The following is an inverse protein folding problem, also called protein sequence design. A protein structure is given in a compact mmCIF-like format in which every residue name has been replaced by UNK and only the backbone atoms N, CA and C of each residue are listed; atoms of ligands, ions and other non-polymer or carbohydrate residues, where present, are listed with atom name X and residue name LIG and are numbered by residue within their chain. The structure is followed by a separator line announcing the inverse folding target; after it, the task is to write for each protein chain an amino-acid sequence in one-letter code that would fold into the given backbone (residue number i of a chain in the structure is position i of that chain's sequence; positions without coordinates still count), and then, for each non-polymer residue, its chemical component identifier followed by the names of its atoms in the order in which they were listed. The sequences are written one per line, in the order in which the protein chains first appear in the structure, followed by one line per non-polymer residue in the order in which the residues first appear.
data_IF_005817401024
#
_entry.id   IF_005817401024
#
_cell.length_a   1.000
_cell.length_b   1.000
_cell.length_c   1.000
_cell.angle_alpha   90.00
_cell.angle_beta   90.00
_cell.angle_gamma   90.00
#
_symmetry.space_group_name_H-M   'P 1'
#
loop_
_entity.id
_entity.type
_entity.pdbx_description
1 polymer ?
#
# COMPACT_ATOMS: atom_id res chain seq x y z
N UNK A 1 18.54 12.08 -2.55
CA UNK A 1 18.39 10.19 -2.87
C UNK A 1 17.31 10.08 -1.28
N UNK A 2 16.11 10.92 -1.42
CA UNK A 2 14.83 10.79 -0.34
C UNK A 2 14.34 9.38 -0.15
N UNK A 3 13.83 9.02 -1.61
CA UNK A 3 12.89 8.02 -1.88
C UNK A 3 13.52 6.35 -1.05
N UNK A 4 14.86 6.23 -0.90
CA UNK A 4 15.28 5.42 -0.39
C UNK A 4 14.68 5.50 1.27
N UNK A 5 14.63 6.29 1.80
CA UNK A 5 14.27 6.03 2.84
C UNK A 5 12.42 5.53 3.09
N UNK A 6 11.96 5.86 2.07
CA UNK A 6 10.37 5.27 1.94
C UNK A 6 10.36 3.90 1.42
N UNK A 7 11.79 3.66 0.75
CA UNK A 7 11.46 2.17 0.40
C UNK A 7 11.73 1.26 1.20
N UNK A 8 13.01 1.45 1.83
CA UNK A 8 13.10 0.96 3.48
C UNK A 8 11.76 0.51 4.58
N UNK A 9 10.73 1.62 4.48
CA UNK A 9 9.38 1.40 5.25
C UNK A 9 8.35 0.47 4.66
N UNK A 10 8.28 0.55 3.04
CA UNK A 10 7.35 -0.15 2.32
C UNK A 10 8.22 -2.12 2.14
N UNK A 11 9.89 -1.82 1.99
CA UNK A 11 10.09 -3.23 1.52
C UNK A 11 11.14 -3.44 2.72
N UNK A 12 10.38 -4.26 3.47
CA UNK A 12 11.58 -4.83 4.57
C UNK A 12 13.02 -5.92 4.05
N UNK A 13 12.83 -6.51 3.30
CA UNK A 13 13.64 -7.09 2.66
C UNK A 13 14.47 -6.16 1.63
N UNK A 14 15.65 -5.63 2.01
CA UNK A 14 16.07 -4.52 1.72
C UNK A 14 17.17 -5.39 0.53
N UNK A 15 17.87 -6.59 0.71
CA UNK A 15 18.91 -7.14 -0.50
C UNK A 15 18.13 -7.63 -1.58
N UNK A 16 16.84 -8.13 -1.36
CA UNK A 16 15.89 -8.19 -2.75
C UNK A 16 15.90 -7.05 -3.26
N UNK A 17 15.01 -6.45 -3.10
CA UNK A 17 14.89 -5.42 -3.57
C UNK A 17 16.33 -4.34 -3.70
N UNK A 18 17.26 -4.34 -3.77
CA UNK A 18 18.47 -4.03 -3.96
C UNK A 18 19.07 -4.44 -5.21
N UNK A 19 19.02 -5.93 -5.47
CA UNK A 19 18.99 -6.76 -6.56
C UNK A 19 18.11 -6.66 -7.54
N UNK A 20 17.21 -6.33 -7.49
CA UNK A 20 15.83 -5.77 -8.51
C UNK A 20 16.22 -4.62 -8.88
N UNK A 21 16.74 -3.72 -7.99
CA UNK A 21 17.08 -2.13 -8.63
C UNK A 21 17.99 -2.14 -9.53
N UNK A 22 19.57 -3.21 -9.32
CA UNK A 22 20.48 -3.04 -10.00
C UNK A 22 20.40 -3.58 -11.65
N UNK A 23 18.71 -4.85 -11.00
CA UNK A 23 18.79 -5.64 -12.61
C UNK A 23 17.79 -4.73 -13.94
N UNK A 24 16.76 -3.69 -12.94
CA UNK A 24 16.11 -3.29 -13.77
C UNK A 24 16.23 -1.83 -14.88
N UNK A 25 17.81 -1.31 -15.03
CA UNK A 25 18.58 -0.96 -15.63
C UNK A 25 18.10 0.15 -16.88
N UNK A 26 17.10 1.03 -15.96
CA UNK A 26 16.58 2.21 -16.77
C UNK A 26 15.34 2.52 -16.39
N UNK A 27 14.37 1.63 -15.59
CA UNK A 27 12.85 2.30 -15.01
C UNK A 27 13.16 3.86 -13.94
N UNK A 28 12.17 4.48 -14.16
CA UNK A 28 12.30 5.59 -12.45
C UNK A 28 12.35 4.36 -11.54
N UNK A 29 12.94 5.08 -10.21
CA UNK A 29 12.87 4.41 -9.36
C UNK A 29 11.15 4.38 -8.46
N UNK A 30 10.69 5.09 -8.50
CA UNK A 30 9.02 4.95 -8.51
C UNK A 30 8.40 3.76 -9.36
N UNK A 31 8.54 3.43 -10.60
CA UNK A 31 7.96 2.26 -11.13
C UNK A 31 8.56 1.08 -11.00
N UNK A 32 10.08 1.15 -10.58
CA UNK A 32 10.67 0.14 -9.98
C UNK A 32 10.14 -0.74 -8.87
N UNK A 33 9.46 0.61 -7.88
CA UNK A 33 9.35 0.07 -6.62
C UNK A 33 7.50 -0.57 -6.55
N UNK A 34 7.06 0.13 -7.55
CA UNK A 34 5.86 -0.28 -8.21
C UNK A 34 5.75 -1.99 -8.39
N UNK A 35 6.76 -1.97 -9.32
CA UNK A 35 6.60 -3.08 -10.10
C UNK A 35 7.42 -4.45 -8.84
N UNK A 36 8.01 -3.90 -8.29
CA UNK A 36 8.50 -4.94 -7.10
C UNK A 36 7.61 -5.12 -5.92
N UNK A 37 6.67 -4.02 -5.50
CA UNK A 37 5.94 -4.78 -4.69
C UNK A 37 4.54 -5.56 -5.48
N UNK A 38 4.00 -5.40 -6.37
CA UNK A 38 3.72 -6.26 -7.25
C UNK A 38 4.16 -7.78 -7.25
N UNK A 39 5.22 -7.94 -7.68
CA UNK A 39 6.09 -9.27 -7.46
C UNK A 39 6.03 -9.97 -6.65
N UNK A 40 6.36 -8.95 -5.47
CA UNK A 40 6.65 -10.06 -3.96
C UNK A 40 5.27 -9.67 -3.11
N UNK A 41 4.33 -9.20 -4.14
CA UNK A 41 2.87 -9.55 -2.81
C UNK A 41 2.58 -8.49 -2.24
N UNK A 42 3.42 -7.39 -2.02
CA UNK A 42 3.55 -6.60 -1.04
C UNK A 42 2.56 -5.60 -1.11
N UNK A 43 2.49 -5.28 -2.68
CA UNK A 43 1.35 -4.12 -3.46
C UNK A 43 0.14 -5.01 -3.68
N UNK A 44 -1.17 -4.74 -3.35
CA UNK A 44 -2.36 -5.02 -3.92
C UNK A 44 -2.65 -3.90 -4.61
N UNK A 45 -3.09 -4.64 -6.12
CA UNK A 45 -3.59 -3.61 -6.93
C UNK A 45 -5.07 -3.86 -7.04
N UNK A 46 -6.16 -3.05 -6.82
CA UNK A 46 -7.49 -2.95 -6.94
C UNK A 46 -7.79 -2.30 -8.25
N UNK A 47 -8.70 -2.08 -8.88
CA UNK A 47 -9.20 -1.45 -9.84
C UNK A 47 -10.27 -0.31 -9.31
N UNK A 48 -10.11 1.01 -9.24
CA UNK A 48 -10.89 2.10 -8.86
C UNK A 48 -12.27 1.87 -9.10
N UNK A 49 -12.98 1.31 -9.64
CA UNK A 49 -14.25 1.16 -9.95
C UNK A 49 -14.73 -0.41 -8.72
N UNK A 50 -13.53 -0.59 -7.79
CA UNK A 50 -14.04 -1.57 -6.65
C UNK A 50 -13.06 -3.05 -6.26
N UNK A 51 -13.23 -3.49 -5.36
CA UNK A 51 -12.66 -4.76 -5.99
C UNK A 51 -13.46 -5.72 -6.32
N UNK A 52 -12.62 -7.01 -6.62
CA UNK A 52 -13.21 -8.57 -7.12
C UNK A 52 -12.78 -9.41 -5.92
N UNK A 53 -13.82 -9.81 -5.91
CA UNK A 53 -14.21 -11.15 -4.71
C UNK A 53 -12.87 -10.95 -3.50
N UNK A 54 -13.48 -9.43 -2.94
CA UNK A 54 -12.70 -9.12 -1.36
C UNK A 54 -11.13 -9.31 -1.51
N UNK A 55 -10.46 -8.87 -2.60
CA UNK A 55 -8.94 -8.36 -2.27
C UNK A 55 -8.48 -7.68 -0.72
N UNK A 56 -8.96 -6.69 -0.67
CA UNK A 56 -8.44 -6.16 0.58
C UNK A 56 -8.23 -7.31 1.63
N UNK A 57 -10.08 -7.72 2.14
CA UNK A 57 -9.58 -9.02 2.98
C UNK A 57 -8.93 -10.12 3.03
N UNK A 58 -8.44 -10.74 1.59
CA UNK A 58 -7.55 -11.57 1.51
C UNK A 58 -6.33 -10.52 1.68
N UNK A 59 -5.92 -9.79 1.29
CA UNK A 59 -4.85 -9.22 0.85
C UNK A 59 -4.40 -9.27 2.67
N UNK A 60 -4.92 -8.49 3.84
CA UNK A 60 -5.02 -9.15 4.71
C UNK A 60 -4.66 -10.02 5.63
N UNK A 61 -5.61 -10.76 5.18
CA UNK A 61 -4.80 -12.58 5.08
C UNK A 61 -2.96 -13.04 5.42
N UNK A 62 -3.09 -12.70 4.07
CA UNK A 62 -1.82 -12.79 3.07
C UNK A 62 -1.01 -12.15 4.00
N UNK A 63 -1.34 -10.80 4.44
CA UNK A 63 -0.29 -10.45 5.44
C UNK A 63 0.07 -11.01 6.51
N UNK A 64 -0.91 -10.95 7.37
CA UNK A 64 -0.94 -11.37 8.82
C UNK A 64 -0.41 -12.91 8.58
N UNK A 65 -0.58 -13.96 7.50
CA UNK A 65 0.17 -14.98 7.58
C UNK A 65 1.82 -15.13 7.48
N UNK A 66 2.29 -14.23 6.79
CA UNK A 66 3.47 -13.52 6.09
C UNK A 66 3.98 -13.37 7.12
N UNK A 67 3.41 -12.79 8.12
CA UNK A 67 4.16 -12.13 9.29
C UNK A 67 4.18 -12.35 10.22
N UNK A 68 3.01 -13.06 10.59
CA UNK A 68 3.28 -14.17 11.74
C UNK A 68 2.41 -12.99 12.97
N UNK A 69 1.84 -12.71 12.50
CA UNK A 69 0.72 -11.00 13.33
C UNK A 69 -0.70 -11.19 13.03
N UNK A 70 -1.48 -10.89 13.86
CA UNK A 70 -2.58 -10.73 14.09
C UNK A 70 -3.15 -9.28 13.78
N UNK A 71 -3.40 -8.75 12.72
CA UNK A 71 -4.45 -7.30 12.32
C UNK A 71 -5.89 -6.97 12.75
N UNK A 72 -6.35 -7.93 12.65
CA UNK A 72 -7.84 -8.23 12.33
C UNK A 72 -8.64 -9.39 13.38
N UNK A 73 -9.14 -9.38 13.68
CA UNK A 73 -10.01 -10.62 14.66
C UNK A 73 -10.69 -10.89 13.07
N UNK A 74 -11.67 -12.02 13.38
CA UNK A 74 -12.38 -12.54 12.34
C UNK A 74 -13.51 -12.00 12.17
N UNK A 75 -14.68 -11.23 13.47
CA UNK A 75 -15.27 -10.66 13.30
C UNK A 75 -15.31 -9.42 12.61
N UNK A 76 -14.24 -8.54 12.42
CA UNK A 76 -13.71 -7.55 11.72
C UNK A 76 -13.64 -7.51 10.28
N UNK A 77 -12.58 -8.63 10.09
CA UNK A 77 -12.59 -9.02 8.66
C UNK A 77 -14.32 -9.43 8.13
N UNK A 78 -14.98 -9.95 8.82
CA UNK A 78 -16.39 -10.64 8.15
C UNK A 78 -17.36 -9.13 8.05
N UNK A 79 -16.80 -8.39 8.80
CA UNK A 79 -17.51 -6.71 9.00
C UNK A 79 -17.03 -6.25 7.46
N UNK A 80 -15.78 -5.99 7.59
CA UNK A 80 -15.10 -5.32 5.53
C UNK A 80 -15.36 -6.02 5.20
N UNK A 81 -16.08 -7.21 4.80
CA UNK A 81 -15.86 -8.46 3.64
C UNK A 81 -17.34 -7.95 3.78
N UNK A 82 -18.05 -7.74 4.49
CA UNK A 82 -20.08 -7.38 4.15
C UNK A 82 -20.09 -6.21 3.84
N UNK A 83 -19.07 -5.35 3.84
CA UNK A 83 -19.18 -3.60 4.09
C UNK A 83 -19.54 -3.12 2.61
N UNK A 84 -20.54 -3.00 1.95
CA UNK A 84 -20.58 -1.97 1.05
C UNK A 84 -20.49 -0.51 0.92
N UNK A 85 -19.70 -0.14 -0.14
CA UNK A 85 -19.22 1.02 -0.52
C UNK A 85 -19.54 1.13 -1.73
N UNK A 86 -20.04 2.63 -2.04
CA UNK A 86 -19.59 3.26 -3.15
C UNK A 86 -18.47 3.60 -4.39
N UNK A 87 -17.25 4.43 -2.89
CA UNK A 87 -15.82 4.06 -3.62
C UNK A 87 -14.72 3.38 -2.68
N UNK A 88 -13.89 2.80 -3.18
CA UNK A 88 -13.07 2.26 -2.44
C UNK A 88 -12.20 2.97 -1.27
N UNK A 89 -12.25 4.30 -1.57
CA UNK A 89 -11.86 4.70 0.23
C UNK A 89 -12.35 4.38 1.03
N UNK A 90 -13.64 4.55 1.12
CA UNK A 90 -14.39 4.00 2.16
C UNK A 90 -14.45 2.48 3.03
N UNK A 91 -13.96 1.83 2.04
CA UNK A 91 -13.20 0.57 2.33
C UNK A 91 -12.08 0.53 2.59
N UNK A 92 -10.83 1.02 2.58
CA UNK A 92 -9.93 1.71 3.20
C UNK A 92 -9.70 2.55 4.56
N UNK A 93 -11.23 3.54 4.44
CA UNK A 93 -11.21 3.79 5.82
C UNK A 93 -11.52 2.96 6.77
N UNK A 94 -12.16 2.05 6.50
CA UNK A 94 -12.85 1.12 7.41
C UNK A 94 -12.16 -0.17 7.77
N UNK A 95 -11.16 -0.56 6.42
CA UNK A 95 -10.03 -1.14 6.86
C UNK A 95 -9.10 -0.64 7.70
N UNK A 96 -8.91 0.52 7.53
CA UNK A 96 -7.67 1.47 8.54
C UNK A 96 -8.42 1.63 9.80
N UNK A 97 -9.74 1.59 10.54
CA UNK A 97 -10.49 1.62 11.96
C UNK A 97 -10.11 0.51 12.47
N UNK A 98 -9.63 -0.50 11.67
CA UNK A 98 -9.13 -2.40 11.98
C UNK A 98 -8.06 -2.24 11.97
N UNK A 99 -7.28 -1.55 11.24
CA UNK A 99 -5.56 -1.57 10.85
C UNK A 99 -5.15 -0.99 12.59
N UNK A 100 -5.52 0.11 12.47
CA UNK A 100 -5.14 1.19 13.63
C UNK A 100 -4.48 0.84 14.87
N UNK A 101 -6.03 0.30 15.55
CA UNK A 101 -4.81 0.05 17.35
C UNK A 101 -4.22 -1.49 16.82
N UNK A 102 -3.81 -2.09 16.27
CA UNK A 102 -2.54 -2.96 16.27
C UNK A 102 -1.25 -2.06 15.63
N UNK A 103 -1.08 -0.54 15.36
CA UNK A 103 -0.34 0.09 15.08
C UNK A 103 0.28 -0.33 13.32
N UNK A 104 -1.30 -0.49 12.51
CA UNK A 104 -1.06 -0.71 11.26
C UNK A 104 -1.58 0.01 10.50
N UNK A 105 -1.44 0.35 9.15
CA UNK A 105 -2.53 1.07 7.83
C UNK A 105 -1.96 0.40 6.58
N UNK A 106 -3.50 0.79 5.83
CA UNK A 106 -3.39 0.45 4.11
C UNK A 106 -3.13 1.76 4.21
N UNK A 107 -2.49 1.80 2.91
CA UNK A 107 -1.98 3.39 2.26
C UNK A 107 -1.95 2.68 0.71
N UNK A 108 -2.63 3.94 0.16
CA UNK A 108 -2.09 4.12 -1.20
C UNK A 108 -0.89 4.43 -1.35
N UNK A 109 -0.40 4.03 -2.08
CA UNK A 109 0.59 4.48 -3.11
C UNK A 109 0.62 5.06 -4.52
N UNK A 110 0.82 6.52 -4.69
CA UNK A 110 0.46 6.68 -6.01
C UNK A 110 0.79 5.89 -6.80
N UNK A 111 0.56 6.02 -8.42
CA UNK A 111 0.53 5.49 -9.45
C UNK A 111 -0.22 6.42 -10.45
N UNK A 112 0.71 5.95 -12.20
CA UNK A 112 -0.29 7.13 -13.13
C UNK A 112 -1.64 6.17 -13.85
N UNK A 113 -2.23 4.80 -12.94
CA UNK A 113 -2.57 4.21 -14.05
C UNK A 113 -4.41 4.14 -13.63
N UNK A 114 -5.28 3.32 -13.92
CA UNK A 114 -6.19 3.04 -13.16
C UNK A 114 -6.66 2.02 -12.33
N UNK A 115 -5.57 1.90 -11.28
CA UNK A 115 -5.59 1.01 -10.45
C UNK A 115 -5.41 1.86 -8.43
N UNK A 116 -6.00 1.64 -7.37
CA UNK A 116 -5.27 2.16 -6.40
C UNK A 116 -4.09 0.46 -6.45
N UNK A 117 -2.94 1.11 -6.10
CA UNK A 117 -1.42 0.18 -5.53
C UNK A 117 -1.72 0.32 -3.81
N UNK A 118 -2.07 -0.86 -3.09
CA UNK A 118 -2.32 -0.27 -1.52
C UNK A 118 -1.51 -1.33 -0.69
N UNK A 119 -0.67 -0.73 0.24
CA UNK A 119 0.63 -1.91 0.97
C UNK A 119 -0.10 -1.82 2.31
N UNK A 120 0.07 -2.49 3.45
CA UNK A 120 0.00 -2.62 4.32
C UNK A 120 1.74 -1.80 5.25
N UNK A 121 1.27 -0.85 5.85
CA UNK A 121 2.83 -0.28 6.67
C UNK A 121 2.44 -0.34 7.86
N UNK A 122 3.72 0.09 8.71
CA UNK A 122 2.98 0.64 10.33
C UNK A 122 2.63 2.14 9.83
N UNK A 123 1.60 2.51 11.05
CA UNK A 123 1.42 4.14 11.54
C UNK A 123 2.64 4.87 11.72
N UNK A 124 3.53 4.61 12.37
CA UNK A 124 4.84 5.06 13.23
C UNK A 124 5.51 5.98 11.70
N UNK A 125 5.29 5.59 10.90
CA UNK A 125 5.95 6.40 9.15
C UNK A 125 5.01 6.84 8.60
N UNK A 126 3.57 7.08 9.31
CA UNK A 126 2.84 7.82 8.54
C UNK A 126 3.17 9.30 8.06
N UNK A 127 3.81 9.79 8.77
CA UNK A 127 4.11 11.07 8.62
C UNK A 127 5.22 11.30 7.37
N UNK A 128 6.47 10.18 7.44
CA UNK A 128 7.17 10.29 6.61
C UNK A 128 6.25 9.40 4.76
N UNK A 129 5.86 8.78 5.23
CA UNK A 129 4.85 8.50 4.15
C UNK A 129 4.06 9.69 3.43
N UNK A 130 3.39 10.20 4.33
CA UNK A 130 2.38 11.31 3.61
C UNK A 130 2.82 12.75 3.01
N UNK A 131 4.54 12.80 3.12
CA UNK A 131 4.96 14.11 3.43
C UNK A 131 5.80 13.90 2.08
N UNK A 132 6.40 12.84 1.56
CA UNK A 132 7.62 12.32 0.84
C UNK A 132 6.64 12.43 -0.58
N UNK A 133 7.34 13.07 -1.80
CA UNK A 133 6.67 12.95 -3.10
C UNK A 133 7.69 11.39 -3.50
N UNK A 134 6.75 11.00 -4.10
CA UNK A 134 7.23 9.22 -4.38
C UNK A 134 7.05 9.10 -6.21
N UNK A 135 5.59 10.12 -6.72
CA UNK A 135 5.69 9.85 -7.97
C UNK A 135 6.43 11.19 -8.82
N UNK A 136 7.69 11.55 -9.57
CA UNK A 136 8.09 12.33 -10.05
C UNK A 136 7.66 13.35 -11.27
N UNK A 137 6.10 13.66 -11.03
CA UNK A 137 5.53 14.14 -12.33
C UNK A 137 4.88 15.80 -12.19
N UNK A 138 5.41 16.37 -12.53
CA UNK A 138 4.95 17.79 -11.80
C UNK A 138 3.99 18.23 -12.94
N UNK A 139 3.02 17.45 -13.61
CA UNK A 139 1.82 17.72 -13.94
C UNK A 139 0.91 17.63 -13.23
N UNK A 140 1.14 16.68 -12.30
CA UNK A 140 0.16 15.90 -11.62
C UNK A 140 0.17 16.72 -9.86
N UNK A 141 -1.05 17.28 -9.36
CA UNK A 141 -1.21 17.88 -8.14
C UNK A 141 0.08 17.32 -6.91
N UNK A 142 0.48 17.97 -6.30
CA UNK A 142 1.90 17.53 -5.29
C UNK A 142 1.01 16.33 -4.29
N UNK A 143 -0.43 16.01 -3.76
CA UNK A 143 -1.05 15.79 -2.79
C UNK A 143 -1.10 14.25 -3.97
N UNK A 144 -1.46 14.44 -5.15
CA UNK A 144 -1.76 13.22 -5.95
C UNK A 144 -0.18 11.92 -6.10
N UNK A 145 0.84 12.82 -5.72
CA UNK A 145 2.02 12.37 -5.98
C UNK A 145 2.65 11.82 -4.72
N UNK A 146 1.91 12.22 -3.66
CA UNK A 146 2.31 11.46 -2.14
C UNK A 146 1.30 10.09 -1.67
N UNK A 147 2.15 9.49 -0.86
CA UNK A 147 1.12 7.99 -0.28
C UNK A 147 -0.13 8.75 0.08
N UNK A 148 -0.89 8.17 0.52
CA UNK A 148 -2.21 8.43 1.06
C UNK A 148 -2.40 7.66 2.21
N UNK A 149 -3.10 7.93 3.43
CA UNK A 149 -3.60 7.40 3.95
C UNK A 149 -5.15 8.20 4.63
N UNK A 150 -6.29 7.33 4.53
CA UNK A 150 -8.00 7.58 4.63
C UNK A 150 -7.99 7.22 6.00
N UNK A 151 -8.93 8.36 6.86
CA UNK A 151 -9.26 7.76 8.46
C UNK A 151 -10.17 7.67 8.49
#
# INVERSE_FOLDING_TARGET
MHNQGIAQSIFPDSEGLETFLKEQGGYGLHENLLKYGLMTKLFLYVDYKGEQYQEIVNFMLDYEFTNQIELATQEELEKLEAFNYDYLPEKIELANKILSPKGYGLFSYPNSGDFYALFIGKIEDIIKFLQEEVLFDDRIPFQERCIKYYK
#
